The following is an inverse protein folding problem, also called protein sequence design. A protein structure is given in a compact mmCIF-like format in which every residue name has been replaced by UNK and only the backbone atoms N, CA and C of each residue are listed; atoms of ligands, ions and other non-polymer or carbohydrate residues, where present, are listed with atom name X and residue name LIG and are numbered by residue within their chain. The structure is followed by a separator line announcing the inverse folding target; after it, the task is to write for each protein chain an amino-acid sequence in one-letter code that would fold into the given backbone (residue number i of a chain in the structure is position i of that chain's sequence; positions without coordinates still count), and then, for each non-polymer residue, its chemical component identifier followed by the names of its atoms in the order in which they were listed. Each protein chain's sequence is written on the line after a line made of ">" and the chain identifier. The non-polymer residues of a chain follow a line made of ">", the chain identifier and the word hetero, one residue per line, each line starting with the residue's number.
data_IF_715569533537
#
_entry.id   IF_715569533537
#
_cell.length_a   1.000
_cell.length_b   1.000
_cell.length_c   1.000
_cell.angle_alpha   90.00
_cell.angle_beta   90.00
_cell.angle_gamma   90.00
#
_symmetry.space_group_name_H-M   'P 1'
#
loop_
_entity.id
_entity.type
_entity.pdbx_description
1 polymer ?
#
# COMPACT_ATOMS: atom_id res chain seq x y z
N UNK A 1 -2.41 -20.43 2.24
CA UNK A 1 -3.75 -19.52 2.36
C UNK A 1 -3.29 -18.16 3.23
N UNK A 2 -3.72 -17.03 2.42
CA UNK A 2 -3.38 -15.79 2.92
C UNK A 2 -3.75 -15.30 3.97
N UNK A 3 -2.65 -14.97 4.56
CA UNK A 3 -3.25 -14.14 6.36
C UNK A 3 -4.43 -13.36 6.34
N UNK A 4 -5.27 -14.53 7.61
CA UNK A 4 -6.82 -13.88 7.43
C UNK A 4 -6.43 -12.53 8.12
N UNK A 5 -6.91 -11.32 7.62
CA UNK A 5 -6.39 -9.95 8.14
C UNK A 5 -8.09 -9.89 8.39
N UNK A 6 -9.14 -10.45 8.34
CA UNK A 6 -10.31 -10.24 9.30
C UNK A 6 -10.18 -11.17 10.67
N UNK A 7 -9.04 -11.65 11.28
CA UNK A 7 -8.86 -12.90 12.22
C UNK A 7 -8.38 -11.15 13.36
N UNK A 8 -9.27 -11.39 14.84
CA UNK A 8 -8.70 -10.26 15.76
C UNK A 8 -7.48 -10.41 16.10
N UNK A 9 -6.84 -11.19 16.34
CA UNK A 9 -5.63 -11.47 16.80
C UNK A 9 -4.43 -10.65 15.74
N UNK A 10 -4.98 -10.76 14.35
CA UNK A 10 -4.15 -9.91 13.62
C UNK A 10 -4.04 -8.97 13.23
N UNK A 11 -5.19 -8.35 13.65
CA UNK A 11 -5.54 -6.57 14.04
C UNK A 11 -4.54 -5.90 15.29
N UNK A 12 -4.83 -7.01 15.81
CA UNK A 12 -4.06 -6.69 17.38
C UNK A 12 -2.68 -6.76 17.51
N UNK A 13 -2.15 -5.69 17.94
CA UNK A 13 -0.76 -5.76 17.93
C UNK A 13 0.15 -5.63 16.23
N UNK A 14 -0.87 -5.59 15.04
CA UNK A 14 -0.56 -5.06 13.48
C UNK A 14 0.81 -4.31 13.89
N UNK A 15 0.35 -2.74 13.82
CA UNK A 15 1.03 -1.58 13.88
C UNK A 15 2.69 -2.22 14.58
N UNK A 16 2.63 -2.74 15.91
CA UNK A 16 4.25 -2.89 16.27
C UNK A 16 4.54 -3.93 15.37
N UNK A 17 4.54 -5.13 14.98
CA UNK A 17 4.30 -6.10 14.03
C UNK A 17 5.00 -5.88 12.46
N UNK A 18 4.18 -4.81 11.75
CA UNK A 18 4.54 -4.43 10.73
C UNK A 18 6.11 -4.40 10.34
N UNK A 19 5.78 -3.09 11.65
CA UNK A 19 7.70 -2.42 11.51
C UNK A 19 8.96 -3.41 11.37
N UNK A 20 8.52 -4.46 12.07
CA UNK A 20 9.60 -6.04 12.30
C UNK A 20 9.67 -6.30 10.77
N UNK A 21 8.28 -6.76 10.32
CA UNK A 21 8.25 -7.42 8.54
C UNK A 21 8.55 -6.97 7.59
N UNK A 22 8.68 -5.53 7.42
CA UNK A 22 8.91 -4.23 6.55
C UNK A 22 9.94 -3.69 6.71
N UNK A 23 11.50 -4.06 6.04
CA UNK A 23 12.43 -3.24 6.28
C UNK A 23 12.11 -1.59 5.84
N UNK A 24 12.69 -0.94 6.52
CA UNK A 24 12.21 0.86 6.48
C UNK A 24 10.82 0.88 6.19
N UNK A 25 9.99 0.38 7.17
CA UNK A 25 8.73 0.58 6.85
C UNK A 25 8.26 2.26 7.43
N UNK A 26 8.91 3.02 8.19
CA UNK A 26 8.99 4.49 8.41
C UNK A 26 9.21 5.31 6.90
N UNK A 27 10.59 4.66 6.24
CA UNK A 27 11.34 5.47 5.82
C UNK A 27 10.66 5.36 4.55
N UNK A 28 9.91 4.35 4.19
CA UNK A 28 9.23 4.47 2.77
C UNK A 28 8.11 5.58 3.60
N UNK A 29 7.55 5.62 4.25
CA UNK A 29 6.34 6.92 4.84
C UNK A 29 6.82 7.94 4.97
N UNK A 30 7.88 8.29 5.49
CA UNK A 30 9.12 9.63 5.17
C UNK A 30 8.78 9.84 3.87
N UNK A 31 9.36 9.10 2.60
CA UNK A 31 9.48 9.22 1.22
C UNK A 31 8.42 9.35 0.34
N UNK A 32 7.04 8.76 0.90
CA UNK A 32 5.81 9.16 0.14
C UNK A 32 5.37 10.21 0.66
N UNK A 33 5.56 10.66 1.88
CA UNK A 33 4.92 12.20 2.37
C UNK A 33 6.05 13.03 1.55
N UNK A 34 7.25 12.72 1.27
CA UNK A 34 8.35 13.88 0.68
C UNK A 34 7.32 14.07 -0.60
N UNK A 35 7.56 12.88 -1.17
CA UNK A 35 6.69 12.78 -2.73
C UNK A 35 5.95 13.66 -3.16
N UNK A 36 4.64 13.37 -2.34
CA UNK A 36 3.20 14.21 -2.19
C UNK A 36 3.13 15.50 -1.59
N UNK A 37 4.26 15.89 -1.14
CA UNK A 37 4.42 17.10 -0.89
C UNK A 37 4.46 17.95 -2.00
N UNK A 38 6.00 17.15 -2.74
CA UNK A 38 6.57 18.08 -3.60
C UNK A 38 5.48 18.29 -4.97
N UNK A 39 4.44 16.67 -5.32
CA UNK A 39 4.07 17.43 -6.20
C UNK A 39 2.23 18.08 -6.25
N UNK A 40 1.78 17.88 -4.83
CA UNK A 40 0.38 18.16 -4.76
C UNK A 40 0.44 19.71 -4.14
N UNK A 41 -0.69 20.51 -4.41
CA UNK A 41 -0.99 21.49 -3.62
C UNK A 41 -1.54 20.98 -1.91
N UNK A 42 -2.14 22.29 -1.77
CA UNK A 42 -2.42 22.45 0.04
C UNK A 42 -3.58 21.97 0.34
N UNK A 43 -4.55 21.39 -0.93
CA UNK A 43 -5.69 20.90 -0.91
C UNK A 43 -5.94 19.74 -2.10
N UNK A 44 -5.47 18.10 -1.62
CA UNK A 44 -5.48 17.35 -2.30
C UNK A 44 -6.42 16.53 -1.70
N UNK A 45 -7.25 15.75 -2.78
CA UNK A 45 -8.00 14.28 -2.15
C UNK A 45 -7.32 12.76 -2.33
N UNK A 46 -6.89 12.10 -1.37
CA UNK A 46 -5.88 11.53 -1.68
C UNK A 46 -7.12 9.89 -1.76
N UNK A 47 -6.66 9.13 -2.35
CA UNK A 47 -7.23 7.75 -2.08
C UNK A 47 -6.36 6.55 -1.77
N UNK A 48 -7.01 6.21 -0.91
CA UNK A 48 -5.79 4.87 -0.02
C UNK A 48 -6.53 3.55 -0.36
N UNK A 49 -6.06 2.43 -1.01
CA UNK A 49 -6.58 1.49 -1.53
C UNK A 49 -5.34 0.65 0.03
N UNK A 50 -6.32 -0.47 0.64
CA UNK A 50 -5.93 -1.31 1.21
C UNK A 50 -5.44 -0.61 2.18
N UNK A 51 -6.61 0.43 3.08
CA UNK A 51 -5.85 1.19 4.01
C UNK A 51 -5.67 0.25 5.64
N UNK A 52 -5.46 -0.95 5.14
CA UNK A 52 -5.26 -1.30 7.03
C UNK A 52 -6.04 -1.18 8.32
N UNK A 53 -5.24 -0.93 9.04
CA UNK A 53 -5.39 -0.19 10.54
C UNK A 53 -5.38 1.16 10.19
N UNK A 54 -4.95 1.85 9.12
CA UNK A 54 -5.36 3.03 8.83
C UNK A 54 -3.86 3.69 9.11
N UNK A 55 -2.73 3.17 9.00
CA UNK A 55 -1.68 4.05 9.37
C UNK A 55 -1.36 5.23 8.27
N UNK A 56 -0.82 5.08 7.19
CA UNK A 56 -0.85 5.82 5.86
C UNK A 56 -2.04 7.14 6.34
N UNK A 57 -3.29 6.42 6.93
CA UNK A 57 -4.56 7.67 7.01
C UNK A 57 -4.03 8.80 7.65
N UNK A 58 -3.59 8.09 9.23
CA UNK A 58 -3.57 8.66 10.42
C UNK A 58 -2.66 9.68 9.89
N UNK A 59 -0.88 9.24 9.74
CA UNK A 59 0.33 9.74 9.04
C UNK A 59 0.08 11.05 8.49
N UNK A 60 -0.83 10.70 7.01
CA UNK A 60 -0.50 11.73 6.09
C UNK A 60 -1.47 12.88 6.67
N UNK A 61 -3.11 12.58 7.47
CA UNK A 61 -3.50 13.63 8.05
C UNK A 61 -2.95 14.37 8.84
N UNK A 62 -2.28 13.96 9.74
CA UNK A 62 -1.60 14.85 10.81
C UNK A 62 -0.83 15.98 10.08
N UNK A 63 -0.21 15.76 8.68
CA UNK A 63 0.76 16.16 8.54
C UNK A 63 0.45 17.17 6.76
N UNK A 64 -1.23 17.18 6.87
CA UNK A 64 -2.07 17.97 5.93
C UNK A 64 -3.16 17.84 6.15
N UNK A 65 -3.41 19.14 6.81
CA UNK A 65 -4.88 19.20 8.09
C UNK A 65 -5.76 19.83 6.51
N UNK A 66 -5.69 20.03 5.65
CA UNK A 66 -6.67 20.48 4.51
C UNK A 66 -6.78 19.45 3.36
N UNK A 67 -6.21 18.27 3.75
CA UNK A 67 -6.50 16.93 2.55
C UNK A 67 -7.98 16.71 2.97
N UNK A 68 -8.41 16.04 2.20
CA UNK A 68 -9.41 14.59 2.43
C UNK A 68 -9.26 13.03 1.83
N UNK A 69 -9.11 12.50 2.47
CA UNK A 69 -9.02 10.96 2.35
C UNK A 69 -10.10 10.23 1.67
N UNK A 70 -10.52 9.40 0.30
CA UNK A 70 -11.10 8.35 0.30
C UNK A 70 -10.33 6.95 0.85
N UNK A 71 -10.68 5.78 1.72
CA UNK A 71 -9.88 4.81 1.89
C UNK A 71 -10.94 3.41 1.56
N UNK A 72 -10.03 2.90 1.24
CA UNK A 72 -11.53 1.12 0.80
C UNK A 72 -10.20 0.10 1.24
N UNK A 73 -11.13 -0.51 1.66
CA UNK A 73 -10.35 -2.04 2.02
C UNK A 73 -11.36 -3.14 1.83
N UNK A 74 -10.89 -4.43 1.58
CA UNK A 74 -11.72 -5.43 1.73
C UNK A 74 -12.15 -6.37 2.87
N UNK A 75 -10.99 -6.02 3.73
CA UNK A 75 -11.10 -6.48 5.23
C UNK A 75 -12.00 -5.90 6.33
N UNK A 76 -12.97 -5.90 6.45
CA UNK A 76 -14.12 -5.06 7.27
C UNK A 76 -13.12 -5.20 8.74
N UNK A 77 -12.66 -6.31 9.52
CA UNK A 77 -12.43 -5.85 10.84
C UNK A 77 -10.96 -4.88 10.84
N UNK A 78 -10.36 -4.46 9.04
CA UNK A 78 -9.33 -3.43 9.29
C UNK A 78 -9.87 -2.02 9.38
N UNK A 79 -10.85 -2.05 8.22
CA UNK A 79 -11.50 -1.43 8.21
C UNK A 79 -12.21 -0.08 9.36
N UNK A 80 -12.73 -1.61 10.13
CA UNK A 80 -13.21 -0.73 11.35
C UNK A 80 -12.50 -0.13 12.97
N UNK A 81 -11.07 -0.73 12.59
CA UNK A 81 -9.70 -1.01 13.43
C UNK A 81 -9.50 1.04 12.75
N UNK A 82 -9.61 0.95 11.71
CA UNK A 82 -9.06 2.16 10.94
C UNK A 82 -9.86 3.18 11.69
N UNK A 83 -11.20 3.17 11.38
CA UNK A 83 -12.32 3.93 11.83
C UNK A 83 -12.49 4.41 13.18
N UNK A 84 -12.21 3.27 13.80
CA UNK A 84 -12.15 3.46 15.40
C UNK A 84 -10.66 4.41 16.10
N UNK A 85 -9.67 3.92 15.36
CA UNK A 85 -8.80 4.71 15.56
C UNK A 85 -8.10 6.15 14.90
N UNK A 86 -8.97 6.65 13.55
CA UNK A 86 -9.26 7.61 13.41
C UNK A 86 -10.14 9.07 14.46
N UNK A 87 -10.91 8.71 14.81
CA UNK A 87 -12.38 8.79 15.37
C UNK A 87 -11.60 9.03 16.59
N UNK A 88 -10.79 7.88 17.38
CA UNK A 88 -10.48 8.90 18.83
C UNK A 88 -9.04 9.92 18.43
N UNK A 89 -8.44 10.09 17.63
CA UNK A 89 -7.74 11.34 16.69
C UNK A 89 -8.31 12.42 16.82
N UNK A 90 -9.74 12.40 16.54
CA UNK A 90 -10.44 13.64 15.95
C UNK A 90 -10.03 14.27 14.73
N UNK A 91 -9.56 12.49 13.76
CA UNK A 91 -9.24 13.09 12.16
C UNK A 91 -10.15 12.50 11.12
N UNK A 92 -11.41 11.78 11.99
CA UNK A 92 -12.11 11.20 10.72
C UNK A 92 -12.96 11.83 10.14
N UNK A 93 -13.42 13.17 10.56
CA UNK A 93 -14.17 14.31 9.34
C UNK A 93 -13.94 14.73 8.15
N UNK A 94 -12.07 14.33 7.96
CA UNK A 94 -12.09 14.37 6.43
C UNK A 94 -11.94 12.73 5.75
N UNK A 95 -12.31 11.67 6.22
CA UNK A 95 -12.55 10.42 5.69
C UNK A 95 -13.70 10.18 5.10
N UNK A 96 -13.66 9.36 3.90
CA UNK A 96 -14.49 8.58 3.83
C UNK A 96 -14.33 7.33 3.53
N UNK A 97 -14.84 6.39 3.58
CA UNK A 97 -14.42 4.69 3.83
C UNK A 97 -15.54 3.72 3.47
N UNK A 98 -14.83 3.02 2.42
CA UNK A 98 -15.90 1.56 1.94
C UNK A 98 -15.04 0.52 2.17
N UNK A 99 -16.02 -0.41 2.43
CA UNK A 99 -15.85 -1.70 2.81
C UNK A 99 -15.83 -2.30 1.13
N UNK A 100 -15.01 -2.82 0.60
CA UNK A 100 -14.77 -3.07 -0.73
C UNK A 100 -13.17 -3.10 -1.19
N UNK A 101 -13.44 -3.63 -2.84
CA UNK A 101 -12.06 -3.44 -3.54
C UNK A 101 -11.72 -2.75 -4.32
N UNK A 102 -11.54 -2.38 -5.15
CA UNK A 102 -10.96 -1.21 -6.57
C UNK A 102 -12.15 -1.13 -7.22
N UNK A 103 -12.91 -2.56 -7.41
CA UNK A 103 -13.77 -2.03 -8.75
C UNK A 103 -15.21 -1.04 -7.93
N UNK A 104 -14.87 -0.78 -6.51
CA UNK A 104 -16.18 0.29 -6.52
C UNK A 104 -15.82 1.51 -6.98
N UNK A 105 -14.18 1.87 -7.06
CA UNK A 105 -14.05 3.21 -7.65
C UNK A 105 -14.71 4.13 -8.52
N UNK A 106 -15.07 3.22 -9.51
CA UNK A 106 -16.04 3.39 -10.81
C UNK A 106 -17.33 4.09 -10.60
N UNK A 107 -17.83 3.47 -9.50
CA UNK A 107 -19.01 3.39 -9.03
C UNK A 107 -19.11 5.04 -8.35
N UNK A 108 -18.15 5.81 -7.24
CA UNK A 108 -18.10 6.91 -6.55
C UNK A 108 -18.07 8.10 -7.24
N UNK A 109 -18.50 8.43 -8.57
CA UNK A 109 -18.01 9.85 -9.23
C UNK A 109 -17.34 10.35 -8.34
N UNK A 110 -16.11 10.10 -8.13
CA UNK A 110 -15.10 10.90 -7.50
C UNK A 110 -13.79 10.82 -8.40
N UNK A 111 -13.10 11.74 -8.34
CA UNK A 111 -11.49 11.84 -8.90
C UNK A 111 -10.41 12.21 -7.78
N UNK A 112 -9.39 11.58 -7.99
CA UNK A 112 -8.30 12.02 -7.02
C UNK A 112 -7.31 12.23 -7.18
N UNK A 113 -6.55 13.17 -6.28
CA UNK A 113 -5.05 13.92 -7.21
C UNK A 113 -3.82 12.87 -6.75
N UNK A 114 -4.38 11.93 -5.64
CA UNK A 114 -3.30 10.74 -5.74
C UNK A 114 -3.85 9.58 -5.34
N UNK A 115 -3.22 8.40 -5.55
CA UNK A 115 -3.52 7.16 -5.28
C UNK A 115 -2.67 6.21 -4.42
N UNK A 116 -2.92 5.62 -3.52
CA UNK A 116 -1.57 5.09 -2.61
C UNK A 116 -1.95 3.31 -2.16
N UNK A 117 -1.24 2.37 -2.94
CA UNK A 117 -1.40 1.21 -2.87
C UNK A 117 0.18 0.91 -1.96
N UNK A 118 -0.17 0.73 -0.91
CA UNK A 118 1.28 0.28 0.06
C UNK A 118 1.02 -0.75 0.75
N UNK A 119 1.42 -1.80 0.16
CA UNK A 119 1.58 -3.27 0.55
C UNK A 119 0.17 -3.78 0.13
N UNK A 120 -0.47 -3.73 -0.96
CA UNK A 120 -1.34 -4.73 -1.40
C UNK A 120 -1.51 -5.24 -2.83
N UNK A 121 -0.97 -4.90 -3.67
CA UNK A 121 -0.72 -5.27 -5.03
C UNK A 121 -0.61 -6.81 -5.44
N UNK A 122 -0.02 -7.22 -4.16
CA UNK A 122 1.05 -8.16 -3.82
C UNK A 122 -0.06 -9.49 -3.65
N UNK A 123 -0.77 -8.93 -2.98
CA UNK A 123 -2.15 -9.73 -2.59
C UNK A 123 -3.24 -10.47 -3.97
N UNK A 124 -3.03 -9.24 -4.76
CA UNK A 124 -4.13 -9.33 -5.92
C UNK A 124 -3.63 -10.45 -6.97
N UNK A 125 -4.65 -11.28 -7.62
CA UNK A 125 -3.87 -12.60 -8.06
C UNK A 125 -3.61 -11.92 -9.55
N UNK A 126 -2.79 -12.26 -10.55
CA UNK A 126 -1.98 -12.15 -11.88
C UNK A 126 -2.97 -11.62 -12.78
N UNK A 127 -4.05 -12.18 -12.66
CA UNK A 127 -4.88 -12.26 -13.97
C UNK A 127 -5.94 -11.02 -13.75
N UNK A 128 -6.21 -10.19 -12.32
CA UNK A 128 -6.86 -9.51 -12.05
C UNK A 128 -6.01 -7.95 -11.88
N UNK A 129 -4.49 -8.30 -11.44
CA UNK A 129 -3.54 -7.26 -11.30
C UNK A 129 -4.02 -6.34 -12.50
N UNK A 130 -4.31 -6.05 -13.54
CA UNK A 130 -4.50 -5.40 -14.31
C UNK A 130 -5.44 -4.75 -14.07
N UNK A 131 -6.79 -4.86 -13.95
CA UNK A 131 -7.70 -4.23 -13.61
C UNK A 131 -8.17 -3.53 -12.20
N UNK A 132 -7.10 -3.97 -11.49
CA UNK A 132 -6.75 -3.50 -9.68
C UNK A 132 -6.26 -1.72 -9.74
N UNK A 133 -4.73 -2.10 -11.13
CA UNK A 133 -4.17 -0.82 -11.25
C UNK A 133 -5.12 0.08 -12.48
N UNK A 134 -6.10 -0.68 -13.57
CA UNK A 134 -6.64 0.45 -13.98
C UNK A 134 -8.16 1.01 -13.58
N UNK A 135 -8.77 0.25 -12.68
CA UNK A 135 -9.44 0.78 -11.34
C UNK A 135 -9.11 2.14 -11.24
N UNK A 136 -7.83 1.81 -10.39
CA UNK A 136 -6.89 3.00 -9.62
C UNK A 136 -6.75 3.74 -10.86
N UNK A 137 -6.04 3.96 -11.94
CA UNK A 137 -5.85 4.78 -12.84
C UNK A 137 -7.27 5.76 -13.31
N UNK A 138 -7.97 4.86 -13.41
CA UNK A 138 -9.50 5.99 -13.95
C UNK A 138 -9.61 6.79 -13.16
N UNK A 139 -9.56 6.20 -11.75
CA UNK A 139 -10.33 7.45 -10.20
C UNK A 139 -9.43 8.49 -10.22
N UNK A 140 -8.20 9.00 -11.16
CA UNK A 140 -7.35 9.80 -11.01
C UNK A 140 -7.35 11.10 -11.19
N UNK A 141 -7.38 11.82 -11.28
CA UNK A 141 -7.34 13.12 -11.58
C UNK A 141 -6.55 13.36 -13.25
N UNK A 142 -6.57 13.98 -14.05
CA UNK A 142 -5.61 14.83 -14.92
C UNK A 142 -4.31 14.96 -14.20
N UNK A 143 -3.27 14.55 -14.48
CA UNK A 143 -1.87 14.57 -14.00
C UNK A 143 -1.59 14.06 -12.54
N UNK A 144 -2.80 13.07 -12.17
CA UNK A 144 -3.00 12.52 -10.88
C UNK A 144 -1.69 11.68 -10.80
N UNK A 145 -1.37 11.04 -9.90
CA UNK A 145 0.05 10.17 -9.27
C UNK A 145 -0.68 8.86 -8.91
N UNK A 146 -0.21 7.93 -8.95
CA UNK A 146 -0.22 6.89 -8.46
C UNK A 146 0.96 6.37 -7.24
N UNK A 147 1.26 6.12 -6.04
CA UNK A 147 2.00 5.33 -5.51
C UNK A 147 1.90 4.00 -4.85
N UNK A 148 2.79 2.97 -5.31
CA UNK A 148 2.25 1.61 -5.10
C UNK A 148 4.00 1.20 -4.16
N UNK A 149 4.21 0.47 -3.13
CA UNK A 149 5.00 -0.47 -2.63
C UNK A 149 4.60 -1.63 -2.13
N UNK A 150 5.15 -2.27 -2.72
CA UNK A 150 5.10 -3.76 -2.92
C UNK A 150 6.22 -4.66 -3.27
N UNK A 151 5.72 -5.98 -2.60
CA UNK A 151 6.85 -7.13 -2.70
C UNK A 151 6.41 -7.52 -4.26
N UNK A 152 7.75 -7.82 -4.92
CA UNK A 152 8.27 -8.43 -5.66
C UNK A 152 9.19 -9.83 -5.87
N UNK A 153 8.89 -10.29 -6.91
CA UNK A 153 9.63 -11.70 -7.00
C UNK A 153 11.10 -11.98 -6.66
N UNK A 154 11.25 -12.37 -6.00
CA UNK A 154 12.79 -12.56 -5.54
C UNK A 154 13.62 -13.63 -6.81
N UNK A 155 15.17 -13.03 -7.06
CA UNK A 155 15.60 -13.33 -8.06
C UNK A 155 17.13 -14.60 -8.10
N UNK A 156 17.22 -15.03 -6.78
CA UNK A 156 18.25 -15.25 -6.34
C UNK A 156 17.91 -15.77 -5.18
N UNK A 157 18.37 -16.80 -4.35
CA UNK A 157 18.62 -17.25 -3.02
C UNK A 157 19.24 -16.13 -1.84
N UNK A 158 20.57 -15.99 -2.32
CA UNK A 158 20.83 -15.20 -1.68
C UNK A 158 20.29 -14.06 -1.01
N UNK A 159 19.00 -13.73 -1.77
CA UNK A 159 17.99 -12.22 -1.42
C UNK A 159 17.56 -12.93 -0.46
N UNK A 160 16.96 -14.43 -0.43
CA UNK A 160 16.32 -15.01 0.94
C UNK A 160 16.80 -15.00 2.15
N UNK A 161 18.25 -15.47 1.96
CA UNK A 161 19.34 -15.28 3.06
C UNK A 161 19.19 -14.10 3.54
N UNK A 162 19.35 -12.87 2.69
CA UNK A 162 19.59 -11.20 3.36
C UNK A 162 18.60 -10.72 3.73
N UNK A 163 17.05 -11.26 3.64
CA UNK A 163 15.91 -10.66 3.77
C UNK A 163 16.11 -11.45 5.28
N UNK A 164 16.71 -12.66 5.52
CA UNK A 164 15.85 -13.02 6.70
C UNK A 164 16.70 -12.39 7.69
N UNK A 165 18.13 -12.04 7.40
CA UNK A 165 18.89 -11.61 8.51
C UNK A 165 19.01 -9.90 8.41
N UNK A 166 17.95 -9.39 7.95
CA UNK A 166 17.73 -8.14 7.66
C UNK A 166 16.19 -8.00 8.50
N UNK A 167 15.61 -8.67 8.42
CA UNK A 167 14.39 -8.58 9.36
C UNK A 167 14.61 -9.33 10.88
N UNK A 168 16.11 -10.12 11.01
CA UNK A 168 15.96 -10.81 12.24
C UNK A 168 16.90 -9.59 13.02
N UNK A 169 17.38 -8.92 11.93
CA UNK A 169 18.74 -7.77 13.03
C UNK A 169 17.43 -6.85 13.49
N UNK A 170 16.33 -6.39 12.43
CA UNK A 170 15.43 -5.28 13.00
C UNK A 170 14.28 -6.03 14.09
N UNK A 171 14.77 -6.79 14.66
CA UNK A 171 13.34 -7.81 16.17
C UNK A 171 13.01 -9.02 15.26
N UNK A 172 12.68 -9.66 14.14
CA UNK A 172 11.76 -11.11 14.58
C UNK A 172 13.11 -11.98 15.25
N UNK A 173 12.58 -12.87 15.66
CA UNK A 173 12.87 -13.77 15.89
C UNK A 173 13.14 -14.85 15.02
N UNK A 174 14.13 -15.96 15.23
CA UNK A 174 14.68 -16.65 14.08
C UNK A 174 13.08 -17.92 13.67
N UNK A 175 12.16 -17.84 14.79
CA UNK A 175 11.03 -19.18 14.58
C UNK A 175 10.03 -17.82 13.67
N UNK A 176 10.16 -16.20 14.10
CA UNK A 176 8.80 -15.67 13.16
C UNK A 176 9.56 -15.04 11.65
N UNK A 177 10.94 -14.83 11.61
CA UNK A 177 11.64 -14.90 10.33
C UNK A 177 11.38 -16.02 9.29
N UNK A 178 11.73 -17.32 9.94
CA UNK A 178 11.13 -18.56 8.95
C UNK A 178 9.68 -18.44 8.39
N UNK A 179 9.08 -18.26 9.69
CA UNK A 179 7.50 -18.60 9.29
C UNK A 179 7.44 -16.91 7.99
N UNK A 180 7.74 -16.15 8.23
CA UNK A 180 7.71 -15.10 7.56
C UNK A 180 8.33 -15.25 5.63
N UNK A 181 9.00 -16.09 5.80
CA UNK A 181 9.63 -16.46 4.38
C UNK A 181 8.91 -17.67 3.54
N UNK A 182 8.27 -18.67 4.76
CA UNK A 182 7.32 -19.54 4.27
C UNK A 182 6.06 -18.69 3.63
N UNK A 183 5.62 -18.24 4.57
CA UNK A 183 4.42 -16.91 3.28
C UNK A 183 4.42 -16.23 2.79
N UNK A 184 6.05 -15.40 2.07
CA UNK A 184 6.09 -15.03 1.17
C UNK A 184 6.23 -15.88 -0.63
N UNK A 185 6.43 -17.48 0.19
CA UNK A 185 6.42 -18.13 -1.33
C UNK A 185 4.93 -18.61 -1.69
N UNK A 186 3.63 -18.84 -0.53
CA UNK A 186 3.04 -19.59 -0.89
C UNK A 186 1.75 -18.50 -0.96
N UNK A 187 1.59 -17.24 -0.37
CA UNK A 187 0.54 -16.32 0.15
C UNK A 187 0.50 -15.23 -0.89
N UNK A 188 1.21 -14.70 -2.08
CA UNK A 188 1.42 -13.73 -2.62
C UNK A 188 1.59 -14.08 -3.96
N UNK A 189 1.14 -13.07 -5.05
CA UNK A 189 0.98 -13.27 -6.55
C UNK A 189 2.15 -12.14 -6.91
N UNK A 190 3.38 -12.15 -6.51
CA UNK A 190 4.24 -11.92 -6.99
C UNK A 190 4.58 -12.05 -8.55
N UNK A 191 5.31 -10.00 -9.25
CA UNK A 191 5.62 -10.48 -10.64
C UNK A 191 7.01 -10.20 -10.40
N UNK A 192 7.61 -9.86 -11.34
CA UNK A 192 8.87 -8.95 -11.14
C UNK A 192 8.71 -7.73 -11.95
N UNK A 193 9.48 -6.61 -11.45
CA UNK A 193 10.06 -5.15 -11.73
C UNK A 193 9.43 -4.32 -13.28
N UNK A 194 9.84 -5.59 -14.05
CA UNK A 194 9.41 -5.30 -15.56
C UNK A 194 7.66 -5.35 -15.74
N UNK A 195 7.51 -6.65 -15.52
CA UNK A 195 5.77 -6.74 -15.67
C UNK A 195 5.23 -5.94 -14.48
N UNK A 196 5.65 -5.01 -13.33
CA UNK A 196 4.58 -4.08 -12.75
C UNK A 196 5.09 -2.20 -13.61
N UNK A 197 5.75 -2.39 -14.10
CA UNK A 197 5.81 -1.28 -14.99
C UNK A 197 5.43 -1.24 -16.03
N UNK A 198 5.16 -2.29 -16.79
CA UNK A 198 4.17 -2.68 -17.81
C UNK A 198 2.98 -2.75 -17.85
N UNK A 199 2.78 -3.40 -16.31
CA UNK A 199 1.15 -2.74 -16.04
C UNK A 199 0.87 -1.45 -15.92
N UNK A 200 1.72 -1.07 -15.49
CA UNK A 200 1.39 0.62 -15.00
C UNK A 200 1.29 1.82 -16.68
N UNK A 201 2.08 1.04 -17.17
CA UNK A 201 2.08 1.97 -19.09
C UNK A 201 0.60 1.23 -19.56
N UNK A 202 0.35 0.06 -19.74
CA UNK A 202 -0.90 -0.28 -20.01
C UNK A 202 -2.10 0.43 -19.61
N UNK A 203 -2.15 0.35 -17.98
CA UNK A 203 -3.73 1.18 -17.97
C UNK A 203 -3.35 2.70 -18.32
N UNK A 204 -2.36 3.12 -18.56
CA UNK A 204 -2.07 4.13 -19.18
C UNK A 204 -1.72 5.58 -18.38
N UNK A 205 -0.86 5.03 -17.87
CA UNK A 205 0.05 5.83 -16.62
C UNK A 205 1.28 6.67 -17.58
N UNK A 206 1.35 7.95 -18.31
CA UNK A 206 2.21 8.34 -18.95
C UNK A 206 3.54 8.26 -19.26
N UNK A 207 4.01 7.85 -17.45
CA UNK A 207 5.60 7.59 -17.11
C UNK A 207 5.07 6.82 -15.90
N UNK A 208 6.32 5.95 -15.73
CA UNK A 208 6.39 5.37 -14.36
C UNK A 208 7.98 4.55 -14.24
N UNK A 209 8.46 4.91 -12.84
CA UNK A 209 9.55 5.43 -12.04
C UNK A 209 9.38 4.10 -10.90
N UNK A 210 11.12 3.70 -10.47
CA UNK A 210 10.94 3.14 -8.76
C UNK A 210 11.40 4.11 -8.25
N UNK A 211 10.57 4.73 -7.43
CA UNK A 211 11.23 5.49 -6.27
C UNK A 211 11.94 5.06 -5.28
N UNK A 212 11.47 3.78 -4.72
CA UNK A 212 12.35 2.96 -3.68
C UNK A 212 12.60 1.38 -3.95
N UNK A 213 13.72 1.08 -3.53
CA UNK A 213 13.84 0.01 -3.33
C UNK A 213 14.56 -0.42 -1.74
N UNK A 214 14.08 -1.77 -1.37
CA UNK A 214 14.66 -2.40 -0.51
C UNK A 214 14.73 -3.94 -0.42
N UNK A 215 16.05 -4.92 -0.73
CA UNK A 215 15.49 -5.90 -1.36
C UNK A 215 14.71 -6.59 -2.63
N UNK A 216 13.69 -7.25 -2.07
CA UNK A 216 12.47 -7.44 -2.86
C UNK A 216 11.24 -6.36 -2.72
N UNK A 217 11.38 -5.44 -1.97
CA UNK A 217 10.57 -4.55 -1.79
C UNK A 217 10.92 -3.65 -2.55
N UNK A 218 9.57 -2.77 -3.78
CA UNK A 218 9.91 -1.71 -4.81
C UNK A 218 8.73 -1.30 -4.36
N UNK A 219 9.05 0.27 -4.72
CA UNK A 219 8.00 1.68 -4.74
C UNK A 219 8.10 1.83 -6.31
N UNK A 220 7.13 1.99 -6.24
CA UNK A 220 6.54 2.41 -7.79
C UNK A 220 5.77 3.86 -8.08
N UNK A 221 6.55 4.82 -8.93
CA UNK A 221 5.16 6.25 -9.26
C UNK A 221 5.06 6.08 -10.50
N UNK A 222 3.70 6.32 -10.80
CA UNK A 222 2.79 6.37 -11.96
C UNK A 222 2.41 7.95 -12.56
N UNK A 223 2.85 8.37 -13.10
CA UNK A 223 2.11 9.50 -13.42
C UNK A 223 0.78 9.57 -14.44
N UNK A 224 -0.58 10.14 -14.53
CA UNK A 224 -1.56 10.05 -15.24
C UNK A 224 -1.33 11.23 -16.24
N UNK A 225 -2.15 10.77 -16.87
CA UNK A 225 -2.01 11.28 -18.85
C UNK A 225 -2.74 12.76 -18.52
#
# INVERSE_FOLDING_TARGET
>A
MSKDFNHPKVVDGYDVHIRKLIPGYELIHLQVHAILKTYLSEQAHILVVGCGTGYELQYLAEQFPQWTFTAIDPALNMLNQAKYHLEQLGLIDRMNFFHADTSILNSLNQQFDAALSILVSHFVPLEFKQNYFQDIAESLKKDGLCLSYDLMKIEHDQQWITLKLLVQTIGLSEAQSQAMLDRLAQDFFLIDVVQMQDIYKQVGFKSVATFAQVLNYYGFIGFKA
#
